data_IF_842555218227
#
_entry.id   IF_842555218227
#
_cell.length_a   1.000
_cell.length_b   1.000
_cell.length_c   1.000
_cell.angle_alpha   90.00
_cell.angle_beta   90.00
_cell.angle_gamma   90.00
#
_symmetry.space_group_name_H-M   'P 1'
#
loop_
_entity.id
_entity.type
_entity.pdbx_description
1 polymer ?
#
# COMPACT_ATOMS: atom_id res chain seq x y z
N UNK A 1 -12.06 -0.43 -14.23
CA UNK A 1 -10.92 -1.47 -12.72
C UNK A 1 -9.50 -1.00 -12.76
N UNK A 2 -8.86 -0.56 -12.04
CA UNK A 2 -7.64 -0.38 -12.09
C UNK A 2 -6.45 -0.82 -10.86
N UNK A 3 -5.47 -1.57 -11.82
CA UNK A 3 -4.70 -1.80 -10.29
C UNK A 3 -3.34 -1.53 -10.58
N UNK A 4 -2.75 -0.27 -8.81
CA UNK A 4 -1.69 0.11 -8.97
C UNK A 4 -0.65 -0.87 -8.50
N UNK A 5 0.23 -0.77 -9.09
CA UNK A 5 1.24 -1.67 -8.03
C UNK A 5 2.61 -0.86 -6.92
N UNK A 6 2.51 -1.46 -5.73
CA UNK A 6 3.34 -0.66 -4.93
C UNK A 6 4.56 -1.33 -4.23
N UNK A 7 5.81 -0.60 -4.25
CA UNK A 7 6.81 -0.90 -4.09
C UNK A 7 8.18 -0.28 -3.73
N UNK A 8 8.85 -1.12 -3.19
CA UNK A 8 10.37 -0.06 -3.41
C UNK A 8 11.30 -0.08 -4.48
N UNK A 9 10.92 -0.61 -5.95
CA UNK A 9 11.48 -0.42 -7.14
C UNK A 9 10.63 -1.21 -8.10
N UNK A 10 10.72 -0.15 -9.28
CA UNK A 10 9.93 -0.66 -10.93
C UNK A 10 8.29 -0.86 -10.50
N UNK A 11 7.59 0.01 -9.65
CA UNK A 11 6.18 -0.43 -9.11
C UNK A 11 5.20 1.05 -9.66
N UNK A 12 4.06 1.00 -9.90
CA UNK A 12 3.39 2.09 -9.86
C UNK A 12 3.73 3.26 -8.61
N UNK A 13 3.64 2.90 -8.22
CA UNK A 13 4.20 3.81 -6.82
C UNK A 13 5.30 3.20 -5.83
N UNK A 14 6.38 3.97 -5.92
CA UNK A 14 7.77 3.56 -5.54
C UNK A 14 7.63 4.18 -4.28
N UNK A 15 8.04 3.43 -3.05
CA UNK A 15 7.97 4.02 -1.80
C UNK A 15 9.72 3.85 -1.65
N UNK A 16 10.54 4.62 -1.35
CA UNK A 16 11.83 4.81 -0.90
C UNK A 16 12.22 4.16 0.78
N UNK A 17 12.70 3.25 0.13
CA UNK A 17 13.50 2.60 1.28
C UNK A 17 14.99 2.04 1.41
N UNK A 18 15.55 3.02 2.19
CA UNK A 18 17.15 2.62 2.05
C UNK A 18 17.46 1.75 2.83
N UNK A 19 16.88 1.20 3.88
CA UNK A 19 17.08 -0.18 4.17
C UNK A 19 16.53 -1.19 3.82
N UNK A 20 15.50 -1.32 2.20
CA UNK A 20 15.24 -2.66 1.61
C UNK A 20 14.10 -3.00 2.67
N UNK A 21 13.60 -2.83 3.80
CA UNK A 21 12.31 -3.47 4.49
C UNK A 21 11.17 -3.67 3.29
N UNK A 22 10.90 -2.77 2.53
CA UNK A 22 9.85 -2.87 1.28
C UNK A 22 10.29 -3.58 0.35
N UNK A 23 9.77 -4.77 0.23
CA UNK A 23 9.88 -5.49 -1.01
C UNK A 23 9.52 -4.90 -2.58
N UNK A 24 10.20 -5.30 -3.52
CA UNK A 24 10.13 -4.41 -4.74
C UNK A 24 8.67 -4.62 -5.25
N UNK A 25 8.29 -5.70 -5.18
CA UNK A 25 6.76 -5.87 -5.51
C UNK A 25 5.96 -6.29 -4.00
N UNK A 26 5.48 -4.68 -3.03
CA UNK A 26 5.01 -5.28 -2.03
C UNK A 26 3.78 -5.58 -2.07
N UNK A 27 2.79 -4.90 -2.23
CA UNK A 27 1.43 -4.44 -2.39
C UNK A 27 0.79 -3.92 -3.89
N UNK A 28 -0.36 -4.17 -4.18
CA UNK A 28 -1.10 -3.99 -5.34
C UNK A 28 -2.75 -2.79 -4.30
N UNK A 29 -2.58 -1.70 -4.82
CA UNK A 29 -4.24 -1.63 -4.36
C UNK A 29 -5.02 -1.53 -6.06
N UNK A 30 -5.90 -2.14 -5.97
CA UNK A 30 -6.99 -2.02 -6.70
C UNK A 30 -8.62 -1.34 -6.91
N UNK A 31 -8.54 -0.25 -7.66
CA UNK A 31 -9.27 1.03 -7.92
C UNK A 31 -10.26 0.19 -8.89
N UNK A 32 -11.75 0.21 -7.82
CA UNK A 32 -12.73 -0.44 -8.43
C UNK A 32 -13.99 0.51 -9.18
N UNK A 33 -14.61 -0.06 -9.72
CA UNK A 33 -15.37 0.83 -10.66
C UNK A 33 -16.64 1.75 -9.86
N UNK A 34 -16.59 1.31 -8.69
CA UNK A 34 -17.77 2.05 -7.84
C UNK A 34 -16.69 3.10 -6.63
N UNK A 35 -15.55 3.24 -7.07
CA UNK A 35 -14.43 4.02 -6.19
C UNK A 35 -13.90 3.60 -5.12
N UNK A 36 -14.25 2.45 -5.07
CA UNK A 36 -13.27 1.67 -3.54
C UNK A 36 -12.01 1.31 -4.16
N UNK A 37 -11.31 0.66 -2.74
CA UNK A 37 -10.15 0.92 -2.86
C UNK A 37 -9.76 -0.63 -2.21
N UNK A 38 -9.45 -1.81 -2.77
CA UNK A 38 -8.71 -2.88 -2.03
C UNK A 38 -7.38 -3.09 -2.53
N UNK A 39 -6.84 -3.11 -1.23
CA UNK A 39 -5.09 -3.15 -0.54
C UNK A 39 -4.97 -4.48 -1.01
N UNK A 40 -3.61 -5.45 -1.40
CA UNK A 40 -3.64 -7.01 -1.58
C UNK A 40 -2.09 -6.88 -1.25
N UNK A 41 -1.61 -7.63 -0.06
CA UNK A 41 -0.05 -7.96 0.20
C UNK A 41 0.42 -9.03 -1.20
N UNK A 42 1.29 -8.50 -1.65
CA UNK A 42 2.32 -9.80 -2.67
C UNK A 42 3.17 -10.47 -2.16
N UNK A 43 2.60 -10.95 -0.75
CA UNK A 43 3.75 -11.68 -0.23
C UNK A 43 5.01 -11.17 -0.14
N UNK A 44 5.01 -10.22 0.39
CA UNK A 44 6.11 -9.11 0.74
C UNK A 44 6.55 -9.68 2.13
N UNK A 45 7.95 -9.61 2.72
CA UNK A 45 8.79 -10.13 3.35
C UNK A 45 8.19 -9.16 4.86
N UNK A 46 7.74 -8.31 5.14
CA UNK A 46 7.74 -7.62 6.46
C UNK A 46 6.27 -6.82 6.42
N UNK A 47 5.69 -7.31 5.80
CA UNK A 47 4.20 -7.57 5.38
C UNK A 47 3.23 -6.00 5.63
N UNK A 48 2.28 -5.75 5.24
CA UNK A 48 1.13 -4.76 5.07
C UNK A 48 0.12 -5.06 6.34
N UNK A 49 -0.37 -3.70 6.42
CA UNK A 49 -1.24 -3.13 7.64
C UNK A 49 -1.99 -2.30 7.66
N UNK A 50 -3.31 -2.03 8.10
CA UNK A 50 -3.75 -0.88 8.45
C UNK A 50 -4.12 -0.38 9.77
N UNK A 51 -4.33 0.47 9.77
CA UNK A 51 -4.09 1.12 11.47
C UNK A 51 -6.27 1.27 11.60
N UNK A 52 -7.05 0.47 12.43
CA UNK A 52 -7.93 0.56 12.80
C UNK A 52 -8.57 0.41 14.58
N UNK A 53 -9.22 1.41 14.57
CA UNK A 53 -9.46 1.81 16.02
C UNK A 53 -7.96 1.98 17.13
N UNK A 54 -6.77 2.38 16.32
CA UNK A 54 -5.71 2.66 17.18
C UNK A 54 -4.86 1.88 17.12
N UNK A 55 -5.17 1.27 16.56
CA UNK A 55 -4.04 0.10 16.48
C UNK A 55 -3.78 -0.56 15.15
N UNK A 56 -2.35 -1.17 15.02
CA UNK A 56 -1.96 -1.54 13.62
C UNK A 56 -2.62 -3.27 13.15
N UNK A 57 -3.01 -3.74 12.22
CA UNK A 57 -3.50 -4.61 12.04
C UNK A 57 -3.13 -5.43 10.42
N UNK A 58 -2.55 -6.33 10.73
CA UNK A 58 -1.85 -6.60 9.67
C UNK A 58 -2.69 -7.24 8.63
N UNK A 59 -3.05 -7.31 7.27
CA UNK A 59 -3.50 -7.74 6.35
C UNK A 59 -3.09 -8.44 5.13
N UNK A 60 -3.70 -9.31 4.39
CA UNK A 60 -3.46 -9.94 3.14
C UNK A 60 -3.90 -9.21 2.15
N UNK A 61 -5.50 -8.47 2.17
CA UNK A 61 -6.52 -8.08 1.59
C UNK A 61 -7.25 -7.65 2.30
N UNK A 62 -7.61 -6.34 2.33
CA UNK A 62 -8.58 -5.41 2.69
C UNK A 62 -9.10 -4.35 1.56
N UNK A 63 -10.57 -3.99 1.71
CA UNK A 63 -10.61 -2.96 1.69
C UNK A 63 -10.43 -1.66 2.81
N UNK A 64 -10.15 -0.60 2.03
CA UNK A 64 -9.50 0.30 2.38
C UNK A 64 -9.85 1.82 2.23
N UNK A 65 -10.11 2.40 3.24
CA UNK A 65 -10.78 4.10 2.88
C UNK A 65 -9.45 4.73 2.62
N UNK A 66 -9.73 6.38 1.52
CA UNK A 66 -8.72 7.03 1.46
C UNK A 66 -7.90 8.06 3.09
N UNK A 67 -8.93 7.48 4.08
CA UNK A 67 -8.59 8.57 5.15
C UNK A 67 -7.50 7.45 6.14
N UNK A 68 -7.68 6.02 5.82
CA UNK A 68 -7.00 5.04 6.49
C UNK A 68 -5.42 4.95 6.52
N UNK A 69 -4.72 5.17 7.52
CA UNK A 69 -3.36 4.51 7.29
C UNK A 69 -3.48 3.45 7.16
N UNK A 70 -2.31 3.20 6.28
CA UNK A 70 -1.49 2.08 5.86
C UNK A 70 0.27 2.03 5.93
N UNK A 71 0.64 0.70 6.80
CA UNK A 71 1.95 0.83 7.05
C UNK A 71 2.58 -0.11 5.77
N UNK A 72 3.50 -0.22 5.43
CA UNK A 72 4.30 -1.17 4.55
C UNK A 72 6.06 -1.17 4.81
N UNK A 73 6.38 -2.45 5.35
CA UNK A 73 7.57 -3.02 5.87
C UNK A 73 7.39 -3.03 7.27
N UNK A 74 6.82 -2.85 8.09
CA UNK A 74 6.73 -2.32 9.77
C UNK A 74 7.05 -1.05 10.21
N UNK A 75 7.97 0.11 8.89
CA UNK A 75 7.25 0.97 9.49
C UNK A 75 6.98 2.44 8.23
N UNK A 76 6.85 1.89 7.20
CA UNK A 76 6.41 3.05 6.53
C UNK A 76 5.18 3.37 6.13
N UNK A 77 4.66 4.84 6.54
CA UNK A 77 3.04 4.76 7.30
C UNK A 77 2.55 5.85 6.74
N UNK A 78 1.56 5.96 6.05
CA UNK A 78 0.98 7.03 5.49
C UNK A 78 -0.96 6.75 4.81
N UNK A 79 -1.29 7.42 4.64
CA UNK A 79 -2.89 7.54 4.49
C UNK A 79 -2.45 7.11 3.06
N UNK A 80 -3.73 5.88 3.09
CA UNK A 80 -3.79 5.43 1.48
C UNK A 80 -4.69 6.58 0.57
N UNK A 81 -5.52 8.00 1.10
CA UNK A 81 -5.10 8.86 0.10
C UNK A 81 -3.82 9.90 -0.32
N UNK A 82 -2.75 9.99 0.51
CA UNK A 82 -1.17 9.98 -0.21
C UNK A 82 -0.87 9.34 -0.63
N UNK A 83 -1.03 7.94 -0.53
CA UNK A 83 0.45 7.04 -1.05
C UNK A 83 -0.78 7.00 -2.59
N UNK A 84 -2.01 6.93 -2.80
CA UNK A 84 -2.51 7.41 -4.15
C UNK A 84 -1.93 8.16 -5.21
N UNK A 85 -1.60 9.67 -3.91
CA UNK A 85 -0.77 11.14 -4.74
C UNK A 85 0.55 10.55 -5.40
N UNK A 86 0.83 9.68 -4.58
CA UNK A 86 2.33 9.24 -5.21
C UNK A 86 2.74 8.63 -6.31
N UNK A 87 1.23 8.10 -7.55
CA UNK A 87 1.84 7.55 -8.54
C UNK A 87 2.57 8.30 -9.63
N UNK A 88 3.38 7.36 -10.13
CA UNK A 88 4.27 8.22 -10.84
C UNK A 88 3.12 8.34 -12.23
N UNK A 89 3.70 9.62 -12.76
CA UNK A 89 3.12 10.29 -13.94
C UNK A 89 3.86 10.56 -15.12
N UNK A 90 3.39 9.75 -16.21
CA UNK A 90 4.32 9.62 -17.65
C UNK A 90 4.15 10.92 -17.89
#
# INVERSE_FOLDING_TARGET
MRILTIGRKGTDIVLNDSEKQISRLHAEVTVTDDGRYYLVDCGSSNGTAVKRQGAWKPIKQAFVSEDEEVRFGGFYSLTLGTLLKMKRSK
#
